data_IF_628374793798
#
_entry.id   IF_628374793798
#
_cell.length_a   1.000
_cell.length_b   1.000
_cell.length_c   1.000
_cell.angle_alpha   90.00
_cell.angle_beta   90.00
_cell.angle_gamma   90.00
#
_symmetry.space_group_name_H-M   'P 1'
#
loop_
_entity.id
_entity.type
_entity.pdbx_description
1 polymer ?
#
# COMPACT_ATOMS: atom_id res chain seq x y z
N UNK A 1 -17.75 10.44 -5.36
CA UNK A 1 -16.84 11.30 -4.56
C UNK A 1 -15.85 9.89 -3.57
N UNK A 2 -16.16 8.36 -3.71
CA UNK A 2 -15.46 7.85 -3.03
C UNK A 2 -14.70 7.44 -4.30
N UNK A 3 -14.67 6.93 -5.50
CA UNK A 3 -13.71 6.27 -6.29
C UNK A 3 -12.46 7.47 -6.52
N UNK A 4 -11.96 8.34 -5.75
CA UNK A 4 -10.62 9.35 -5.61
C UNK A 4 -10.03 8.56 -4.72
N UNK A 5 -10.84 8.85 -3.68
CA UNK A 5 -10.47 8.23 -2.35
C UNK A 5 -9.73 7.20 -2.39
N UNK A 6 -9.90 5.74 -3.15
CA UNK A 6 -9.83 4.49 -3.28
C UNK A 6 -8.73 4.49 -4.08
N UNK A 7 -8.56 5.56 -5.55
CA UNK A 7 -7.47 5.77 -6.12
C UNK A 7 -5.56 6.46 -5.43
N UNK A 8 -5.77 6.91 -4.50
CA UNK A 8 -4.72 7.26 -3.83
C UNK A 8 -4.02 6.51 -2.68
N UNK A 9 -4.97 4.90 -2.66
CA UNK A 9 -4.30 4.20 -1.96
C UNK A 9 -2.78 3.58 -2.54
N UNK A 10 -2.80 3.53 -3.61
CA UNK A 10 -1.77 3.26 -4.24
C UNK A 10 -0.08 3.80 -4.71
N UNK A 11 0.57 3.12 -3.97
CA UNK A 11 1.94 3.54 -3.67
C UNK A 11 3.01 3.41 -4.81
N UNK A 12 3.99 4.22 -4.98
CA UNK A 12 4.94 3.95 -6.19
C UNK A 12 5.97 2.82 -5.34
N UNK A 13 6.81 2.24 -5.94
CA UNK A 13 7.70 1.49 -5.39
C UNK A 13 9.04 1.81 -4.61
N UNK A 14 9.26 3.74 -5.26
CA UNK A 14 9.80 4.33 -3.84
C UNK A 14 8.94 4.41 -2.34
N UNK A 15 8.09 5.17 -2.38
CA UNK A 15 6.96 5.26 -1.16
C UNK A 15 6.59 3.78 -0.77
N UNK A 16 6.52 2.84 -1.21
CA UNK A 16 6.20 1.54 -0.17
C UNK A 16 7.60 1.31 0.44
N UNK A 17 8.85 1.63 -0.38
CA UNK A 17 10.06 1.19 0.20
C UNK A 17 10.66 1.66 1.33
N UNK A 18 9.78 2.99 1.35
CA UNK A 18 10.30 3.78 2.23
C UNK A 18 9.70 3.40 3.48
N UNK A 19 8.46 3.64 3.43
CA UNK A 19 7.67 3.06 4.86
C UNK A 19 7.57 2.13 5.34
N UNK A 20 8.11 0.91 4.28
CA UNK A 20 8.28 -0.56 4.61
C UNK A 20 9.39 -0.25 5.49
N UNK A 21 10.62 0.53 5.17
CA UNK A 21 11.91 0.04 5.62
C UNK A 21 11.43 0.89 7.23
N UNK A 22 10.71 1.83 7.17
CA UNK A 22 10.31 2.19 8.92
C UNK A 22 9.98 1.74 9.63
N UNK A 23 8.53 1.56 8.82
CA UNK A 23 7.89 0.23 9.44
C UNK A 23 8.43 -0.77 10.19
N UNK A 24 9.71 -1.24 9.71
CA UNK A 24 10.31 -2.90 10.06
C UNK A 24 11.47 -2.78 11.41
N UNK A 25 11.14 -1.07 11.38
CA UNK A 25 12.14 -1.03 12.83
C UNK A 25 11.47 -0.62 13.70
N UNK A 26 9.95 -1.00 14.06
CA UNK A 26 8.72 -0.54 14.70
C UNK A 26 8.10 -2.35 15.31
N UNK A 27 7.92 -2.70 14.10
CA UNK A 27 7.53 -4.44 14.45
C UNK A 27 7.72 -5.27 15.41
N UNK A 28 9.10 -4.87 16.32
CA UNK A 28 9.53 -5.85 17.80
C UNK A 28 9.23 -4.94 18.69
N UNK A 29 8.23 -4.26 19.36
CA UNK A 29 8.16 -3.41 20.24
C UNK A 29 9.03 -4.46 21.96
N UNK A 30 9.66 -3.56 22.69
CA UNK A 30 9.74 -4.51 23.78
C UNK A 30 8.80 -5.01 24.23
N UNK A 31 9.13 -6.10 25.20
CA UNK A 31 8.36 -7.00 26.31
C UNK A 31 7.58 -5.85 27.51
N UNK A 32 8.79 -5.11 28.19
CA UNK A 32 8.65 -4.04 29.14
C UNK A 32 6.99 -2.85 28.14
N UNK A 33 7.45 -2.63 26.67
CA UNK A 33 6.58 -1.74 26.89
C UNK A 33 4.71 -2.16 26.56
N UNK A 34 5.16 -3.88 25.72
CA UNK A 34 3.72 -4.78 25.83
C UNK A 34 3.05 -4.39 27.25
N UNK A 35 4.12 -4.80 28.06
CA UNK A 35 3.15 -4.92 29.70
C UNK A 35 2.57 -3.99 30.44
N UNK A 36 3.27 -2.25 29.76
CA UNK A 36 2.97 -1.52 30.48
C UNK A 36 1.35 -1.16 29.58
N UNK A 37 0.89 -1.50 28.76
CA UNK A 37 -0.34 -1.39 28.22
C UNK A 37 -1.48 -2.67 28.70
N UNK A 38 -0.77 -4.33 29.04
CA UNK A 38 -1.21 -5.04 29.70
C UNK A 38 -2.66 -4.71 30.71
N UNK A 39 -2.79 -3.89 31.10
CA UNK A 39 -3.89 -3.53 32.48
C UNK A 39 -4.69 -2.73 31.94
N UNK A 40 -4.50 -2.21 30.42
CA UNK A 40 -5.75 -1.27 29.58
C UNK A 40 -6.57 -1.75 29.39
N UNK A 41 -8.32 -0.91 29.70
CA UNK A 41 -9.34 -1.13 29.63
C UNK A 41 -9.58 -1.61 27.84
N UNK A 42 -8.69 -1.05 27.10
CA UNK A 42 -9.16 -1.10 25.23
C UNK A 42 -9.10 -2.60 24.86
N UNK A 43 -8.03 -3.48 25.87
CA UNK A 43 -7.51 -4.49 25.86
C UNK A 43 -8.38 -5.67 26.62
N UNK A 44 -9.03 -5.28 27.37
CA UNK A 44 -9.43 -6.53 28.50
C UNK A 44 -10.68 -7.56 27.51
N UNK A 45 -10.24 -9.02 27.87
CA UNK A 45 -11.34 -9.71 27.12
C UNK A 45 -11.08 -9.74 26.36
N UNK A 46 -9.61 -9.94 24.87
CA UNK A 46 -9.54 -9.73 23.65
C UNK A 46 -8.14 -11.31 23.61
N UNK A 47 -8.53 -12.01 22.86
CA UNK A 47 -8.09 -12.82 22.11
C UNK A 47 -7.04 -12.15 21.71
N UNK A 48 -5.76 -12.77 21.50
CA UNK A 48 -4.23 -12.53 21.14
C UNK A 48 -4.30 -11.47 21.65
N UNK A 49 -4.72 -11.02 22.66
CA UNK A 49 -4.27 -9.46 23.42
C UNK A 49 -2.73 -8.82 23.04
N UNK A 50 -2.02 -9.86 23.43
CA UNK A 50 -0.65 -9.35 23.59
C UNK A 50 -0.03 -9.50 21.61
N UNK A 51 -0.60 -9.97 21.03
CA UNK A 51 -0.45 -9.26 19.58
C UNK A 51 -1.34 -7.97 19.56
N UNK A 52 -2.55 -7.90 19.39
CA UNK A 52 -3.14 -6.88 19.17
C UNK A 52 -2.26 -5.62 19.98
N UNK A 53 -1.61 -5.42 20.98
CA UNK A 53 -0.82 -4.12 21.98
C UNK A 53 0.07 -4.28 20.73
N UNK A 54 1.14 -5.63 20.70
CA UNK A 54 2.02 -5.21 19.81
C UNK A 54 1.90 -4.11 18.43
N UNK A 55 0.25 -4.48 17.52
CA UNK A 55 0.04 -4.13 16.06
C UNK A 55 0.27 -2.04 17.16
N UNK A 56 -0.65 -2.22 17.76
CA UNK A 56 -0.58 -0.39 18.80
C UNK A 56 0.62 0.20 18.53
N UNK A 57 1.50 -0.53 19.43
CA UNK A 57 2.51 0.27 19.76
C UNK A 57 3.58 0.30 18.34
N UNK A 58 3.13 -0.45 17.49
CA UNK A 58 4.10 -0.38 16.40
C UNK A 58 3.59 0.86 15.86
N UNK A 59 2.05 1.06 15.52
CA UNK A 59 1.11 2.19 14.40
C UNK A 59 1.79 3.61 15.19
N UNK A 60 1.74 3.27 16.79
CA UNK A 60 1.99 4.56 17.32
C UNK A 60 3.65 5.01 17.11
N UNK A 61 4.28 4.28 16.91
CA UNK A 61 5.96 4.25 16.89
C UNK A 61 6.51 4.85 15.54
N UNK A 62 5.74 3.81 14.10
CA UNK A 62 5.79 4.90 12.98
C UNK A 62 4.94 5.89 12.65
N UNK A 63 3.80 6.24 13.73
CA UNK A 63 3.16 7.58 13.13
C UNK A 63 4.09 8.48 13.82
N UNK A 64 4.30 8.56 14.95
CA UNK A 64 5.40 9.51 15.48
C UNK A 64 6.92 9.47 14.62
N UNK A 65 6.96 8.60 14.39
CA UNK A 65 8.28 8.60 13.22
C UNK A 65 7.98 9.86 12.25
N UNK A 66 6.74 10.05 11.91
CA UNK A 66 6.42 11.53 10.66
C UNK A 66 5.90 12.53 10.98
N UNK A 67 5.23 12.33 12.90
CA UNK A 67 4.96 13.66 12.92
C UNK A 67 5.56 14.39 13.19
N UNK A 68 6.86 14.88 12.92
CA UNK A 68 8.19 15.82 12.94
C UNK A 68 8.46 16.73 11.31
N UNK A 69 7.56 16.34 10.43
CA UNK A 69 7.34 16.15 8.81
C UNK A 69 6.55 16.58 8.24
N UNK A 70 6.02 17.55 6.93
CA UNK A 70 5.23 17.20 6.06
C UNK A 70 5.70 15.72 5.35
N UNK A 71 6.42 14.85 5.45
CA UNK A 71 6.82 13.72 5.15
C UNK A 71 5.69 12.74 5.25
N UNK A 72 4.86 12.24 5.65
CA UNK A 72 3.84 11.27 5.94
C UNK A 72 2.75 11.25 4.61
N UNK A 73 2.62 12.84 4.55
CA UNK A 73 1.77 13.03 3.16
C UNK A 73 2.18 12.74 1.87
N UNK A 74 3.99 13.20 2.21
CA UNK A 74 4.68 13.05 0.52
C UNK A 74 4.83 11.94 0.13
N UNK A 75 5.12 11.28 1.29
CA UNK A 75 5.35 9.11 1.19
C UNK A 75 3.75 8.71 1.08
N UNK A 76 2.62 9.26 1.32
CA UNK A 76 1.41 7.68 1.84
C UNK A 76 1.52 7.41 3.22
N UNK A 77 2.41 7.76 3.84
CA UNK A 77 2.50 7.14 5.55
C UNK A 77 0.72 6.03 5.77
N UNK A 78 0.38 7.10 5.96
CA UNK A 78 -1.37 6.27 6.68
C UNK A 78 -2.01 5.49 5.66
N UNK A 79 -2.18 5.41 4.07
CA UNK A 79 -2.26 4.26 3.86
C UNK A 79 -1.65 2.88 3.77
N UNK A 80 -0.39 3.16 3.75
CA UNK A 80 0.47 2.14 3.99
C UNK A 80 0.41 1.57 5.44
N UNK A 81 0.15 2.16 5.94
CA UNK A 81 0.09 1.51 7.81
C UNK A 81 -1.47 0.42 7.39
N UNK A 82 -2.08 1.51 7.08
CA UNK A 82 -3.69 0.88 7.20
C UNK A 82 -3.53 -0.45 6.18
N UNK A 83 -2.90 -0.46 5.15
CA UNK A 83 -2.60 -1.84 4.57
C UNK A 83 -2.22 -2.52 5.46
N UNK A 84 -0.98 -2.42 5.88
CA UNK A 84 -0.74 -3.14 6.79
C UNK A 84 -1.29 -3.83 8.12
N UNK A 85 -2.14 -3.09 8.74
CA UNK A 85 -3.37 -3.58 9.79
C UNK A 85 -4.06 -4.40 8.78
N UNK A 86 -4.33 -3.84 7.97
CA UNK A 86 -5.26 -4.52 6.94
C UNK A 86 -5.00 -6.19 6.59
N UNK A 87 -3.66 -6.69 6.31
CA UNK A 87 -2.71 -7.47 6.23
C UNK A 87 -2.67 -8.43 7.53
N UNK A 88 -2.28 -7.78 8.31
CA UNK A 88 -2.25 -8.47 9.99
C UNK A 88 -3.85 -8.84 10.45
N UNK A 89 -4.66 -7.58 9.89
CA UNK A 89 -6.51 -8.41 10.35
C UNK A 89 -6.70 -9.90 9.51
N UNK A 90 -6.63 -9.80 8.53
CA UNK A 90 -6.80 -10.78 7.41
C UNK A 90 -5.81 -12.11 7.05
N UNK A 91 -4.61 -12.00 7.46
CA UNK A 91 -3.73 -13.19 7.58
C UNK A 91 -3.37 -13.80 9.07
N UNK A 92 -3.39 -13.02 9.78
CA UNK A 92 -3.19 -13.46 11.34
C UNK A 92 -4.23 -13.50 12.15
N UNK A 93 -5.15 -12.85 12.65
CA UNK A 93 -6.11 -12.87 13.16
C UNK A 93 -7.20 -13.32 12.52
N UNK A 94 -7.68 -13.04 11.69
CA UNK A 94 -9.42 -13.63 10.27
C UNK A 94 -10.32 -13.38 11.34
N UNK A 95 -10.09 -11.94 11.71
CA UNK A 95 -11.43 -11.32 12.32
C UNK A 95 -12.50 -10.10 11.83
N UNK A 96 -12.06 -10.37 10.42
CA UNK A 96 -13.14 -9.87 9.65
C UNK A 96 -13.07 -8.12 9.84
N UNK A 97 -11.64 -7.05 10.48
CA UNK A 97 -11.50 -6.35 10.82
C UNK A 97 -11.89 -5.86 12.65
N UNK A 98 -12.24 -6.75 13.12
CA UNK A 98 -12.85 -6.75 14.81
C UNK A 98 -11.99 -5.60 15.40
N UNK A 99 -10.18 -6.09 15.04
CA UNK A 99 -9.24 -5.23 15.92
C UNK A 99 -9.60 -3.19 15.45
N UNK A 100 -10.25 -3.40 14.33
CA UNK A 100 -9.55 -1.52 14.14
C UNK A 100 -10.31 -0.52 14.64
N UNK A 101 -11.49 -0.77 15.59
CA UNK A 101 -12.32 0.00 16.75
C UNK A 101 -11.13 -0.01 17.95
N UNK A 102 -10.11 -1.50 18.27
CA UNK A 102 -8.75 -1.02 18.91
C UNK A 102 -8.12 0.20 18.76
N UNK A 103 -7.57 -0.61 17.38
CA UNK A 103 -6.86 0.64 16.81
C UNK A 103 -7.01 2.22 16.96
N UNK A 104 -8.28 2.54 16.60
CA UNK A 104 -8.94 4.23 16.78
C UNK A 104 -8.70 4.18 17.90
N UNK A 105 -9.62 3.42 19.30
CA UNK A 105 -9.29 3.80 20.44
C UNK A 105 -8.18 4.16 21.04
N UNK A 106 -7.00 3.43 20.42
CA UNK A 106 -5.44 3.44 21.00
C UNK A 106 -5.12 4.89 20.43
N UNK A 107 -5.07 5.31 19.06
CA UNK A 107 -4.92 5.91 18.46
C UNK A 107 -5.33 7.38 19.31
N UNK A 108 -6.62 7.49 19.57
CA UNK A 108 -7.36 8.62 20.32
C UNK A 108 -6.93 8.66 21.90
N UNK A 109 -6.28 7.71 22.43
CA UNK A 109 -6.02 7.15 23.73
C UNK A 109 -4.35 8.02 23.88
N UNK A 110 -3.73 7.61 22.95
CA UNK A 110 -2.39 7.91 23.07
C UNK A 110 -1.48 8.73 21.75
N UNK A 111 -1.77 8.72 20.79
CA UNK A 111 -1.68 9.77 19.86
C UNK A 111 -1.87 11.25 19.73
N UNK A 112 -3.43 11.50 19.55
CA UNK A 112 -3.89 12.36 19.43
C UNK A 112 -3.65 14.31 20.53
N UNK A 113 -2.62 13.79 21.47
CA UNK A 113 -2.82 15.06 22.20
C UNK A 113 -1.77 16.20 21.41
N UNK A 114 -1.05 15.97 20.18
CA UNK A 114 -0.31 17.04 19.47
C UNK A 114 -1.40 16.72 18.32
N UNK A 115 -1.94 17.69 18.11
CA UNK A 115 -2.49 18.41 16.40
C UNK A 115 -3.20 17.07 15.77
N UNK A 116 -4.21 17.54 14.45
CA UNK A 116 -4.56 17.00 13.72
C UNK A 116 -4.02 15.73 13.60
N UNK A 117 -4.35 14.30 14.11
CA UNK A 117 -3.64 13.17 13.81
C UNK A 117 -4.20 12.59 12.07
N UNK A 118 -3.06 12.74 11.16
CA UNK A 118 -2.68 13.21 9.71
C UNK A 118 -3.27 11.32 9.60
N UNK A 119 -3.57 10.51 10.29
CA UNK A 119 -3.82 9.26 10.36
C UNK A 119 -5.23 8.84 10.28
N UNK A 120 -5.82 9.44 11.15
CA UNK A 120 -7.37 8.54 11.74
C UNK A 120 -8.42 8.37 11.01
N UNK A 121 -8.49 9.01 10.22
CA UNK A 121 -9.90 9.13 9.02
C UNK A 121 -9.73 8.05 7.65
N UNK A 122 -7.85 7.34 7.99
CA UNK A 122 -7.52 6.94 7.33
C UNK A 122 -7.42 5.03 7.79
N UNK A 123 -7.26 4.75 9.09
CA UNK A 123 -7.09 3.78 9.22
C UNK A 123 -8.78 3.08 9.71
N UNK A 124 -8.66 1.71 8.35
CA UNK A 124 -10.13 1.42 8.69
C UNK A 124 -10.18 0.14 7.39
N UNK A 125 -11.08 -0.92 7.73
CA UNK A 125 -10.77 -2.05 7.44
C UNK A 125 -10.87 -1.74 6.08
N UNK A 126 -10.26 -2.46 4.80
CA UNK A 126 -10.67 -1.91 3.74
C UNK A 126 -11.04 -3.09 2.38
N UNK A 127 -12.18 -2.25 1.61
CA UNK A 127 -12.79 -3.67 0.85
C UNK A 127 -12.07 -4.58 0.64
N UNK A 128 -12.39 -5.89 0.43
CA UNK A 128 -11.74 -7.07 -0.32
C UNK A 128 -10.91 -6.74 -1.08
N UNK A 129 -11.37 -6.35 -2.27
CA UNK A 129 -11.37 -6.06 -3.57
C UNK A 129 -9.62 -5.09 -3.59
N UNK A 130 -10.48 -3.89 -3.18
CA UNK A 130 -9.07 -2.96 -2.87
C UNK A 130 -7.89 -3.54 -2.13
N UNK A 131 -7.98 -4.38 -1.12
CA UNK A 131 -6.82 -4.67 -0.53
C UNK A 131 -6.12 -5.69 -1.11
N UNK A 132 -6.86 -6.97 -1.97
CA UNK A 132 -5.92 -7.73 -3.00
C UNK A 132 -5.29 -7.10 -3.79
N UNK A 133 -6.00 -6.20 -4.59
CA UNK A 133 -4.76 -5.00 -5.60
C UNK A 133 -3.82 -4.24 -4.68
N UNK A 134 -4.20 -3.83 -3.62
CA UNK A 134 -2.95 -3.54 -2.59
C UNK A 134 -1.63 -3.81 -2.58
N UNK A 135 -2.02 -5.47 -1.86
CA UNK A 135 -1.42 -6.58 -1.59
C UNK A 135 -0.57 -6.99 -2.68
N UNK A 136 -1.15 -7.67 -3.83
CA UNK A 136 -0.65 -7.94 -5.46
C UNK A 136 0.17 -6.47 -5.68
N UNK A 137 0.29 -5.38 -5.80
CA UNK A 137 1.07 -4.54 -5.90
C UNK A 137 2.19 -4.69 -4.97
N UNK A 138 2.19 -4.55 -3.41
CA UNK A 138 3.55 -4.76 -2.84
C UNK A 138 3.98 -6.18 -2.98
N UNK A 139 3.26 -7.19 -2.87
CA UNK A 139 3.91 -8.06 -3.24
C UNK A 139 5.08 -8.22 -4.27
N UNK A 140 4.41 -7.65 -5.73
CA UNK A 140 5.22 -7.83 -6.83
C UNK A 140 6.42 -6.47 -6.45
N UNK A 141 6.30 -5.76 -5.36
CA UNK A 141 7.41 -5.17 -5.63
C UNK A 141 8.24 -6.08 -4.28
N UNK A 142 7.93 -6.71 -3.34
CA UNK A 142 8.44 -7.85 -2.55
C UNK A 142 9.59 -8.26 -3.83
N UNK A 143 8.90 -9.08 -4.41
CA UNK A 143 9.99 -9.30 -5.67
C UNK A 143 10.57 -8.93 -6.21
N UNK A 144 10.63 -7.68 -6.77
CA UNK A 144 11.32 -6.87 -7.46
C UNK A 144 12.61 -6.56 -6.21
N UNK A 145 12.55 -6.66 -5.34
CA UNK A 145 13.56 -5.51 -3.94
C UNK A 145 14.25 -7.35 -4.12
N UNK A 146 13.84 -8.39 -3.78
CA UNK A 146 14.42 -9.45 -3.68
C UNK A 146 15.39 -9.77 -5.00
N UNK A 147 14.83 -9.40 -6.01
CA UNK A 147 15.17 -9.67 -7.41
C UNK A 147 16.71 -9.39 -7.09
N UNK A 148 16.62 -7.57 -7.40
CA UNK A 148 17.47 -6.53 -7.31
C UNK A 148 18.71 -6.89 -6.12
N UNK A 149 18.45 -7.48 -4.58
CA UNK A 149 19.08 -7.87 -3.43
C UNK A 149 19.86 -9.14 -3.75
N UNK A 150 19.33 -9.66 -4.64
CA UNK A 150 19.82 -11.24 -4.93
C UNK A 150 20.90 -11.14 -6.23
N UNK A 151 21.00 -10.08 -6.97
CA UNK A 151 22.09 -10.64 -8.16
C UNK A 151 22.91 -11.41 -8.15
N UNK A 152 23.64 -11.51 -7.44
CA UNK A 152 25.06 -12.45 -7.36
C UNK A 152 24.23 -13.77 -7.02
N UNK A 153 23.10 -14.07 -6.77
CA UNK A 153 22.91 -15.35 -6.22
C UNK A 153 21.73 -15.37 -7.66
N UNK A 154 22.10 -17.34 -7.58
CA UNK A 154 21.27 -18.07 -8.78
C UNK A 154 19.49 -17.56 -8.68
N UNK A 155 19.03 -17.69 -7.17
CA UNK A 155 17.68 -17.31 -6.66
C UNK A 155 17.29 -15.93 -7.36
N UNK A 156 17.63 -15.17 -7.82
CA UNK A 156 17.34 -13.81 -8.28
C UNK A 156 16.76 -13.55 -9.49
N UNK A 157 17.02 -14.89 -10.44
CA UNK A 157 15.56 -14.75 -11.69
C UNK A 157 14.64 -15.27 -11.24
N UNK A 158 14.80 -16.42 -10.45
CA UNK A 158 13.10 -16.36 -9.81
C UNK A 158 12.49 -15.39 -9.57
N UNK A 159 13.03 -14.36 -8.58
CA UNK A 159 12.39 -13.29 -8.08
C UNK A 159 12.09 -12.79 -9.10
N UNK A 160 12.66 -12.65 -10.65
CA UNK A 160 12.31 -11.41 -11.20
C UNK A 160 11.12 -12.56 -12.27
N UNK A 161 11.03 -13.64 -11.81
CA UNK A 161 10.02 -14.32 -12.92
C UNK A 161 8.86 -14.60 -11.95
N UNK A 162 8.41 -14.40 -10.57
CA UNK A 162 8.09 -13.99 -9.26
C UNK A 162 6.93 -12.87 -9.90
N UNK A 163 8.43 -11.68 -9.69
CA UNK A 163 8.09 -10.58 -9.62
C UNK A 163 6.66 -9.78 -11.28
N UNK A 164 7.47 -10.35 -12.26
CA UNK A 164 6.39 -10.76 -13.62
C UNK A 164 5.34 -11.16 -13.48
N UNK A 165 5.27 -12.66 -13.33
CA UNK A 165 3.73 -13.28 -12.34
C UNK A 165 3.16 -11.96 -11.84
N UNK A 166 3.40 -11.54 -10.70
CA UNK A 166 2.70 -10.76 -10.26
C UNK A 166 1.77 -9.39 -10.85
N UNK A 167 2.98 -8.93 -11.62
CA UNK A 167 2.66 -7.90 -12.70
C UNK A 167 1.33 -8.32 -13.98
N UNK A 168 1.83 -9.48 -14.41
CA UNK A 168 0.72 -10.18 -15.23
C UNK A 168 -0.23 -10.40 -14.95
N UNK A 169 -0.80 -11.09 -13.50
CA UNK A 169 -1.90 -11.04 -12.63
C UNK A 169 -2.27 -9.73 -12.52
N UNK A 170 -1.98 -8.83 -11.99
CA UNK A 170 -2.25 -7.19 -12.36
C UNK A 170 -3.25 -6.75 -13.36
N UNK A 171 -2.43 -6.96 -14.41
CA UNK A 171 -2.81 -6.67 -15.98
C UNK A 171 -3.94 -7.15 -16.36
N UNK A 172 -4.09 -9.00 -16.36
CA UNK A 172 -5.31 -9.97 -16.23
C UNK A 172 -6.46 -9.51 -15.43
N UNK A 173 -6.55 -9.08 -14.35
CA UNK A 173 -7.48 -9.18 -13.63
C UNK A 173 -7.87 -7.60 -13.18
N UNK A 174 -6.90 -6.71 -13.23
CA UNK A 174 -7.18 -4.98 -13.53
C UNK A 174 -8.71 -4.73 -14.59
N UNK A 175 -9.65 -4.60 -14.86
CA UNK A 175 -10.41 -3.99 -15.33
C UNK A 175 -11.29 -2.68 -15.20
N UNK A 176 -10.77 -2.19 -14.38
CA UNK A 176 -11.40 -0.74 -13.84
C UNK A 176 -11.32 0.86 -14.20
N UNK A 177 -12.02 1.40 -14.86
CA UNK A 177 -12.12 2.51 -15.43
C UNK A 177 -11.90 3.35 -14.39
N UNK A 178 -10.62 4.63 -14.55
CA UNK A 178 -11.03 5.81 -13.69
C UNK A 178 -9.96 5.43 -12.11
N UNK A 179 -9.17 4.72 -12.35
CA UNK A 179 -8.24 4.72 -10.99
C UNK A 179 -6.85 5.09 -12.05
N UNK A 180 -6.53 6.83 -12.27
CA UNK A 180 -5.83 7.37 -12.96
C UNK A 180 -3.97 7.06 -11.95
N UNK A 181 -4.11 6.57 -10.91
CA UNK A 181 -2.97 7.04 -9.59
C UNK A 181 -2.42 5.09 -9.85
N UNK A 182 -3.12 4.52 -9.32
CA UNK A 182 -2.80 3.04 -10.22
C UNK A 182 -2.14 2.94 -11.30
N UNK A 183 -2.91 3.24 -12.62
CA UNK A 183 -2.47 3.15 -13.68
C UNK A 183 -0.92 4.13 -13.80
N UNK A 184 -1.03 5.49 -13.27
CA UNK A 184 0.58 5.77 -13.28
C UNK A 184 1.40 4.91 -12.91
N UNK A 185 1.10 4.79 -11.62
CA UNK A 185 2.11 3.53 -10.48
C UNK A 185 2.74 2.46 -11.08
N UNK A 186 1.58 2.10 -12.13
CA UNK A 186 1.93 0.45 -12.92
C UNK A 186 3.19 0.66 -14.11
N UNK A 187 2.57 2.21 -14.14
CA UNK A 187 3.16 2.90 -16.01
C UNK A 187 4.80 2.80 -15.66
N UNK A 188 4.95 3.75 -14.57
CA UNK A 188 6.28 3.75 -13.79
C UNK A 188 6.83 2.86 -13.61
N UNK A 189 6.48 1.73 -12.62
CA UNK A 189 7.31 0.33 -12.58
C UNK A 189 7.09 -0.80 -13.42
N UNK A 190 6.76 -0.81 -14.86
CA UNK A 190 6.93 -1.07 -16.00
C UNK A 190 8.37 -0.73 -16.60
N UNK A 191 8.25 0.36 -16.55
CA UNK A 191 9.39 1.43 -16.96
C UNK A 191 10.87 1.28 -16.36
N UNK A 192 10.17 0.82 -14.76
CA UNK A 192 11.68 0.66 -13.76
C UNK A 192 12.37 -0.90 -14.32
N UNK A 193 10.85 -2.06 -14.19
CA UNK A 193 11.20 -2.94 -14.56
C UNK A 193 12.22 -3.73 -15.90
N UNK A 194 11.59 -2.46 -16.51
CA UNK A 194 12.45 -3.17 -18.24
C UNK A 194 13.43 -2.23 -18.38
N UNK A 195 13.62 -1.11 -17.91
CA UNK A 195 15.34 -0.58 -18.18
C UNK A 195 15.78 -1.41 -17.40
N UNK A 196 15.64 -2.42 -16.10
CA UNK A 196 16.66 -2.89 -15.98
C UNK A 196 17.66 -3.70 -16.42
N UNK A 197 19.10 -3.81 -16.03
CA UNK A 197 20.40 -3.66 -16.77
C UNK A 197 19.82 -5.39 -17.02
N UNK A 198 19.65 -6.28 -16.23
CA UNK A 198 19.42 -7.48 -16.76
C UNK A 198 18.21 -8.12 -17.40
N UNK A 199 16.98 -7.41 -17.09
CA UNK A 199 16.10 -7.76 -17.72
C UNK A 199 16.39 -7.51 -19.13
N UNK A 200 16.76 -6.18 -19.39
CA UNK A 200 16.90 -5.41 -20.94
C UNK A 200 18.07 -6.11 -21.66
N UNK A 201 19.24 -6.93 -20.97
CA UNK A 201 20.24 -7.78 -21.74
C UNK A 201 19.81 -9.50 -21.43
N UNK A 202 18.58 -9.44 -21.06
CA UNK A 202 18.17 -11.03 -20.86
C UNK A 202 18.43 -11.95 -20.12
N UNK A 203 19.63 -11.37 -19.15
CA UNK A 203 20.28 -12.09 -18.10
C UNK A 203 19.53 -13.55 -17.61
N UNK A 204 18.06 -13.24 -17.40
CA UNK A 204 17.36 -13.95 -16.40
C UNK A 204 17.08 -15.03 -17.85
N UNK A 205 16.13 -16.19 -17.48
CA UNK A 205 15.43 -17.10 -18.55
C UNK A 205 14.56 -16.43 -19.91
N UNK A 206 14.22 -17.08 -20.89
CA UNK A 206 13.54 -16.50 -21.76
C UNK A 206 12.08 -16.01 -21.18
N UNK A 207 11.66 -16.89 -20.13
CA UNK A 207 10.40 -17.04 -19.77
C UNK A 207 10.01 -15.20 -19.14
N UNK A 208 10.56 -14.44 -18.96
CA UNK A 208 10.62 -12.61 -18.80
C UNK A 208 10.25 -12.15 -20.36
N UNK A 209 9.14 -11.97 -20.52
CA UNK A 209 9.06 -10.95 -21.61
C UNK A 209 9.87 -9.76 -21.17
N UNK A 210 10.58 -9.22 -22.36
CA UNK A 210 11.47 -8.24 -22.38
C UNK A 210 10.26 -6.59 -22.45
N UNK A 211 9.23 -6.67 -22.74
CA UNK A 211 8.25 -5.92 -22.64
C UNK A 211 7.00 -6.49 -22.29
N UNK A 212 6.58 -5.95 -21.32
CA UNK A 212 5.00 -5.80 -20.36
C UNK A 212 4.27 -5.74 -21.17
N UNK A 213 3.13 -6.39 -20.92
CA UNK A 213 1.83 -5.82 -21.11
C UNK A 213 1.46 -4.36 -20.21
N UNK A 214 0.52 -3.65 -20.90
CA UNK A 214 -0.22 -2.55 -19.93
C UNK A 214 -1.38 -2.62 -19.72
N UNK A 215 -2.57 -2.78 -18.99
CA UNK A 215 -3.65 -2.44 -18.66
C UNK A 215 -4.74 -2.24 -19.88
N UNK A 216 -5.37 -2.20 -20.60
CA UNK A 216 -6.12 -1.72 -21.17
C UNK A 216 -7.22 -0.96 -20.56
N UNK A 217 -7.44 -0.88 -19.45
CA UNK A 217 -8.09 0.09 -18.64
C UNK A 217 -7.54 1.36 -18.13
N UNK A 218 -5.98 1.36 -18.74
CA UNK A 218 -5.35 2.42 -18.10
C UNK A 218 -4.74 3.03 -19.64
N UNK A 219 -5.13 2.77 -20.51
CA UNK A 219 -4.79 3.83 -21.93
C UNK A 219 -5.82 4.14 -21.91
N UNK A 220 -7.62 3.90 -21.77
CA UNK A 220 -8.37 5.22 -22.00
C UNK A 220 -8.23 6.17 -20.76
N UNK A 221 -7.69 6.02 -20.02
CA UNK A 221 -7.29 7.07 -18.56
C UNK A 221 -6.29 8.32 -19.16
N UNK A 222 -5.50 7.94 -19.95
CA UNK A 222 -4.27 9.08 -20.71
C UNK A 222 -4.64 9.71 -21.64
N UNK A 223 -6.31 9.42 -22.79
CA UNK A 223 -6.70 10.44 -23.32
C UNK A 223 -7.56 11.14 -22.79
N UNK A 224 -8.31 10.73 -21.84
CA UNK A 224 -8.76 11.70 -20.93
C UNK A 224 -8.28 13.30 -20.12
N UNK A 225 -6.57 12.61 -19.72
CA UNK A 225 -5.87 13.81 -19.16
C UNK A 225 -4.89 14.67 -19.96
N UNK A 226 -5.12 14.42 -21.19
CA UNK A 226 -4.71 14.98 -22.55
C UNK A 226 -5.81 15.88 -23.47
N UNK A 227 -7.28 15.40 -23.59
CA UNK A 227 -8.56 16.23 -24.00
C UNK A 227 -9.15 17.89 -22.86
N UNK A 228 -8.35 17.05 -21.53
CA UNK A 228 -8.93 18.59 -20.28
C UNK A 228 -8.72 19.36 -20.78
N UNK A 229 -7.55 19.96 -21.86
CA UNK A 229 -8.01 20.96 -21.96
C UNK A 229 -8.56 21.69 -23.34
N UNK A 230 -9.07 20.93 -23.51
CA UNK A 230 -9.97 21.29 -25.15
C UNK A 230 -11.69 21.14 -24.92
N UNK A 231 -12.27 22.05 -24.97
CA UNK A 231 -13.78 21.94 -25.47
C UNK A 231 -14.56 21.72 -24.07
N UNK A 232 -14.80 22.57 -23.36
CA UNK A 232 -16.17 23.38 -22.56
C UNK A 232 -16.83 24.08 -23.74
N UNK A 233 -17.74 23.35 -24.45
CA UNK A 233 -18.57 24.45 -24.90
C UNK A 233 -19.96 23.10 -24.73
N UNK A 234 -21.03 24.07 -24.03
CA UNK A 234 -22.39 23.32 -24.42
C UNK A 234 -22.89 22.40 -25.31
N UNK A 235 -23.68 21.82 -25.23
CA UNK A 235 -25.20 21.48 -25.31
C UNK A 235 -26.31 20.13 -24.15
N UNK A 236 -27.12 20.84 -23.42
CA UNK A 236 -28.04 20.74 -23.37
C UNK A 236 -29.16 20.19 -23.81
N UNK A 237 -29.81 18.46 -23.78
CA UNK A 237 -30.77 18.59 -24.46
C UNK A 237 -31.27 17.55 -23.51
N UNK A 238 -32.80 17.84 -22.89
CA UNK A 238 -33.79 16.80 -21.93
C UNK A 238 -34.44 15.35 -22.54
N UNK A 239 -34.50 14.68 -21.59
CA UNK A 239 -35.10 13.44 -21.59
C UNK A 239 -36.56 13.18 -22.58
N UNK A 240 -37.42 12.51 -22.80
CA UNK A 240 -38.29 12.03 -23.05
C UNK A 240 -39.01 10.26 -22.74
N UNK A 241 -39.74 9.69 -21.85
CA UNK A 241 -40.01 8.24 -21.92
C UNK A 241 -41.33 7.97 -22.52
N UNK A 242 -41.25 6.79 -22.48
CA UNK A 242 -42.83 5.73 -22.81
C UNK A 242 -42.53 4.52 -22.57
N UNK A 243 -43.80 4.11 -21.90
CA UNK A 243 -44.55 3.42 -21.16
C UNK A 243 -44.62 2.08 -22.23
N UNK A 244 -44.98 0.89 -21.90
CA UNK A 244 -45.92 -0.28 -21.49
C UNK A 244 -47.10 -0.81 -22.31
N UNK A 245 -47.44 -2.14 -22.15
CA UNK A 245 -48.13 -3.21 -22.17
C UNK A 245 -47.59 -4.27 -22.19
N UNK A 246 -47.59 -5.72 -21.10
CA UNK A 246 -48.98 -5.68 -21.48
C UNK A 246 -48.54 -7.41 -22.09
N UNK A 247 -48.53 -8.66 -21.46
CA UNK A 247 -49.92 -9.37 -20.77
C UNK A 247 -49.00 -10.95 -20.10
N UNK A 248 -49.56 -11.35 -19.19
CA UNK A 248 -49.09 -12.65 -18.22
C UNK A 248 -49.71 -13.78 -19.30
N UNK A 249 -48.96 -15.05 -18.95
CA UNK A 249 -49.48 -16.12 -18.53
C UNK A 249 -48.66 -17.41 -18.42
N UNK A 250 -49.02 -18.00 -16.70
CA UNK A 250 -48.35 -19.05 -16.38
C UNK A 250 -49.37 -20.10 -16.72
N UNK A 251 -49.57 -21.20 -16.87
CA UNK A 251 -49.65 -22.32 -15.70
C UNK A 251 -48.32 -23.26 -15.25
N UNK A 252 -48.78 -23.23 -13.53
CA UNK A 252 -48.03 -24.52 -13.04
C UNK A 252 -48.48 -25.82 -12.85
N UNK A 253 -47.51 -26.94 -12.90
CA UNK A 253 -48.36 -27.86 -11.99
C UNK A 253 -47.03 -28.69 -11.92
N UNK A 254 -47.09 -29.05 -10.04
CA UNK A 254 -46.25 -29.58 -9.51
C UNK A 254 -46.24 -31.31 -9.62
N UNK A 255 -45.11 -31.90 -9.15
CA UNK A 255 -44.94 -33.19 -8.36
C UNK A 255 -43.82 -33.37 -7.67
N UNK A 256 -44.06 -33.80 -6.50
CA UNK A 256 -43.84 -33.92 -5.36
C UNK A 256 -42.82 -35.42 -5.15
N UNK A 257 -41.57 -35.35 -4.19
CA UNK A 257 -40.96 -36.38 -3.40
C UNK A 257 -40.19 -37.78 -3.86
N UNK A 258 -39.37 -38.14 -3.58
CA UNK A 258 -38.73 -38.92 -2.18
C UNK A 258 -36.89 -38.66 -2.01
N UNK A 259 -36.74 -38.76 -1.12
CA UNK A 259 -35.68 -39.41 -0.15
C UNK A 259 -34.62 -40.49 -0.31
N UNK A 260 -33.53 -41.23 -0.48
CA UNK A 260 -32.88 -41.44 0.36
C UNK A 260 -31.48 -41.67 -0.07
N UNK A 261 -30.86 -41.55 1.32
CA UNK A 261 -29.22 -41.03 1.45
C UNK A 261 -28.54 -42.49 1.04
N UNK A 262 -27.09 -42.17 0.74
CA UNK A 262 -25.79 -43.26 1.16
C UNK A 262 -24.61 -42.95 1.33
N UNK A 263 -24.38 -42.55 2.66
CA UNK A 263 -22.52 -42.48 3.34
C UNK A 263 -21.96 -43.25 2.77
N UNK A 264 -20.52 -43.07 2.29
CA UNK A 264 -19.42 -43.78 2.41
C UNK A 264 -18.35 -43.14 3.13
N UNK A 265 -18.05 -43.14 4.49
CA UNK A 265 -17.00 -42.61 5.25
C UNK A 265 -15.80 -43.54 5.26
N UNK A 266 -14.50 -43.51 4.80
CA UNK A 266 -13.19 -43.71 4.54
C UNK A 266 -12.93 -43.27 5.76
N UNK A 267 -13.03 -44.36 6.71
CA UNK A 267 -12.06 -44.38 8.35
C UNK A 267 -11.43 -45.00 7.83
N UNK A 268 -10.02 -44.41 7.96
CA UNK A 268 -8.37 -45.18 7.79
C UNK A 268 -8.33 -45.22 9.25
N UNK A 269 -7.79 -46.57 9.61
CA UNK A 269 -7.57 -46.81 11.00
C UNK A 269 -6.29 -46.50 10.81
N UNK A 270 -6.10 -45.54 12.01
CA UNK A 270 -4.28 -45.89 13.01
C UNK A 270 -4.20 -46.57 13.67
N UNK A 271 -3.74 -47.74 13.38
CA UNK A 271 -2.86 -48.39 14.59
C UNK A 271 -1.63 -47.67 14.84
N UNK A 272 -1.35 -47.76 16.14
CA UNK A 272 -0.36 -47.60 16.97
C UNK A 272 1.21 -48.10 16.89
N UNK A 273 2.34 -47.32 16.19
CA UNK A 273 3.52 -47.46 16.47
C UNK A 273 4.20 -45.76 16.14
N UNK A 274 4.86 -45.60 17.38
CA UNK A 274 6.04 -44.35 17.22
C UNK A 274 7.12 -45.27 16.69
N UNK A 275 7.62 -44.32 15.97
CA UNK A 275 9.39 -44.29 16.17
C UNK A 275 9.51 -42.63 16.28
N UNK A 276 9.67 -42.85 17.54
CA UNK A 276 11.05 -41.29 18.34
C UNK A 276 12.18 -41.46 17.85
N UNK A 277 12.18 -40.58 16.59
CA UNK A 277 13.48 -39.69 16.32
C UNK A 277 13.17 -38.78 14.90
N UNK A 278 13.13 -37.58 15.26
CA UNK A 278 13.04 -36.68 13.85
C UNK A 278 12.14 -35.20 14.59
N UNK A 279 12.81 -34.72 15.48
CA UNK A 279 11.94 -33.37 16.37
C UNK A 279 13.23 -32.58 17.00
N UNK A 280 14.63 -33.02 16.96
CA UNK A 280 16.28 -31.66 17.27
C UNK A 280 16.24 -31.61 16.28
N UNK A 281 15.89 -31.64 14.78
CA UNK A 281 16.40 -30.64 13.80
C UNK A 281 15.74 -29.50 13.30
N UNK A 282 14.71 -29.71 13.89
CA UNK A 282 13.74 -28.31 13.21
C UNK A 282 14.08 -26.77 13.40
N UNK A 283 14.36 -27.43 15.50
CA UNK A 283 14.11 -25.80 16.26
C UNK A 283 15.28 -25.34 16.14
N UNK A 284 16.86 -25.59 15.59
CA UNK A 284 17.76 -25.09 15.61
C UNK A 284 17.64 -24.55 14.31
N UNK A 285 16.94 -25.14 13.32
CA UNK A 285 16.91 -24.26 11.96
C UNK A 285 16.12 -22.81 12.03
N UNK A 286 15.06 -23.01 12.99
CA UNK A 286 14.46 -22.45 13.24
C UNK A 286 15.16 -20.96 13.95
N UNK A 287 15.69 -21.69 14.54
CA UNK A 287 16.34 -20.01 15.60
C UNK A 287 17.54 -19.47 15.15
N UNK A 288 18.19 -20.22 13.84
CA UNK A 288 19.23 -20.01 13.30
C UNK A 288 18.21 -18.63 12.62
N UNK A 289 17.27 -18.63 11.91
CA UNK A 289 16.34 -18.23 11.03
C UNK A 289 15.73 -16.87 11.79
N UNK A 290 15.16 -17.43 13.13
CA UNK A 290 15.18 -16.35 13.79
C UNK A 290 16.45 -14.91 14.34
N UNK A 291 17.61 -16.00 14.21
CA UNK A 291 18.95 -14.91 14.57
C UNK A 291 19.16 -14.19 13.25
N UNK A 292 19.12 -14.78 12.16
CA UNK A 292 19.11 -13.78 11.41
C UNK A 292 18.42 -12.67 10.48
N UNK A 293 17.68 -12.60 10.69
CA UNK A 293 16.41 -11.83 10.58
C UNK A 293 16.92 -10.07 11.45
N UNK A 294 17.86 -10.36 12.92
CA UNK A 294 18.17 -9.31 12.82
C UNK A 294 19.53 -8.67 12.72
N UNK A 295 20.18 -9.67 11.53
CA UNK A 295 21.76 -9.52 11.45
C UNK A 295 21.51 -9.34 10.09
N UNK A 296 20.57 -10.01 8.90
CA UNK A 296 20.66 -9.54 7.43
C UNK A 296 20.45 -7.92 7.30
N UNK A 297 21.00 -7.79 5.86
CA UNK A 297 21.28 -6.26 6.47
C UNK A 297 20.44 -5.63 5.35
N UNK A 298 19.48 -6.26 5.58
CA UNK A 298 18.01 -5.76 4.75
C UNK A 298 17.57 -3.78 5.05
N UNK A 299 17.11 -3.86 6.28
CA UNK A 299 17.62 -2.85 6.81
C UNK A 299 18.80 -1.35 6.37
N UNK A 300 19.76 -1.74 6.17
CA UNK A 300 20.75 -0.88 5.59
C UNK A 300 20.85 -0.78 4.38
N UNK A 301 20.94 -1.59 3.48
CA UNK A 301 20.60 -2.19 2.29
C UNK A 301 19.39 -1.14 1.35
N UNK A 302 18.31 -1.51 1.76
CA UNK A 302 17.24 -0.77 1.89
C UNK A 302 17.23 0.86 1.96
N UNK A 303 17.79 1.14 3.03
CA UNK A 303 18.50 2.45 3.30
C UNK A 303 19.28 3.38 2.04
N UNK A 304 20.30 2.14 1.62
CA UNK A 304 21.39 2.55 0.50
C UNK A 304 20.32 2.44 -0.78
N UNK A 305 19.69 1.83 -1.15
CA UNK A 305 18.86 1.78 -1.97
C UNK A 305 18.09 3.30 -2.18
N UNK A 306 17.02 3.88 -1.41
CA UNK A 306 16.69 4.86 -0.72
C UNK A 306 17.72 6.19 -1.30
N UNK A 307 19.15 6.34 -0.75
CA UNK A 307 20.15 7.40 -0.67
C UNK A 307 20.42 7.01 -3.11
N UNK A 308 20.29 6.01 -3.40
CA UNK A 308 20.52 5.56 -4.51
C UNK A 308 19.45 6.04 -5.69
N UNK A 309 18.14 5.91 -4.93
CA UNK A 309 17.07 6.81 -6.10
C UNK A 309 17.10 7.94 -5.67
N UNK A 310 17.60 8.83 -4.49
CA UNK A 310 17.39 10.06 -3.86
C UNK A 310 18.18 10.47 -4.98
N UNK A 311 20.04 10.20 -4.99
CA UNK A 311 20.54 10.23 -6.30
C UNK A 311 20.49 11.10 -7.35
N UNK A 312 19.23 10.46 -8.16
CA UNK A 312 18.70 10.27 -9.43
C UNK A 312 17.65 11.41 -9.65
N UNK A 313 17.02 11.41 -8.36
CA UNK A 313 16.31 12.95 -8.62
C UNK A 313 16.52 14.29 -7.95
N UNK A 314 17.80 14.60 -7.91
CA UNK A 314 17.64 15.79 -7.74
C UNK A 314 17.98 16.38 -9.18
N UNK A 315 18.15 16.14 -10.19
CA UNK A 315 17.57 16.92 -11.22
C UNK A 315 16.40 17.28 -11.08
N UNK A 316 15.35 16.84 -10.70
CA UNK A 316 13.63 16.64 -10.92
C UNK A 316 13.55 18.70 -9.54
N UNK A 317 14.10 18.46 -8.76
CA UNK A 317 14.13 19.63 -7.38
C UNK A 317 14.46 20.82 -8.36
N UNK A 318 16.06 20.90 -8.78
CA UNK A 318 16.36 21.86 -9.85
C UNK A 318 15.08 22.69 -10.82
N UNK A 319 14.19 21.95 -11.67
CA UNK A 319 13.23 22.25 -12.81
C UNK A 319 12.72 22.68 -12.16
N UNK A 320 12.13 22.62 -10.87
CA UNK A 320 10.86 23.38 -9.97
C UNK A 320 10.89 23.95 -8.83
N UNK A 321 12.45 24.12 -8.86
CA UNK A 321 12.83 25.50 -8.35
C UNK A 321 12.57 26.51 -9.07
N UNK A 322 13.49 26.47 -10.23
CA UNK A 322 13.43 27.17 -11.32
C UNK A 322 12.11 27.95 -11.83
N UNK A 323 11.43 27.25 -12.11
CA UNK A 323 10.13 27.86 -12.56
C UNK A 323 9.15 28.48 -11.68
N UNK A 324 9.78 28.16 -10.29
CA UNK A 324 9.04 29.21 -8.48
C UNK A 324 9.95 30.37 -9.02
N UNK A 325 10.74 30.39 -9.47
CA UNK A 325 11.87 32.09 -9.15
C UNK A 325 10.97 32.96 -10.31
N UNK A 326 10.73 32.59 -11.53
CA UNK A 326 10.22 33.02 -12.55
C UNK A 326 8.48 33.95 -12.39
N UNK A 327 7.88 33.51 -11.55
CA UNK A 327 6.12 33.92 -11.24
C UNK A 327 6.26 34.78 -9.91
N UNK A 328 7.25 34.76 -9.03
CA UNK A 328 7.38 35.63 -7.88
C UNK A 328 7.56 37.09 -8.32
N UNK A 329 8.05 37.17 -9.56
CA UNK A 329 8.69 38.64 -9.75
C UNK A 329 7.66 39.76 -10.49
N UNK A 330 6.68 40.11 -9.61
CA UNK A 330 5.89 40.77 -10.65
C UNK A 330 4.77 41.65 -9.65
N UNK A 331 4.65 41.18 -8.82
CA UNK A 331 3.72 42.26 -7.24
C UNK A 331 4.14 42.77 -6.00
N UNK A 332 5.20 43.82 -6.38
CA UNK A 332 5.84 44.55 -5.55
C UNK A 332 5.27 46.38 -6.02
N UNK A 333 4.00 46.55 -6.16
CA UNK A 333 4.18 47.89 -6.18
C UNK A 333 3.61 48.53 -4.47
N UNK A 334 4.14 49.74 -4.38
CA UNK A 334 4.22 50.70 -2.91
C UNK A 334 3.04 50.47 -2.00
N UNK A 335 3.62 50.64 -0.72
CA UNK A 335 3.59 51.69 0.23
C UNK A 335 4.57 51.93 1.19
N UNK A 336 4.90 52.91 0.60
CA UNK A 336 5.92 53.72 1.47
C UNK A 336 6.34 55.16 0.56
N UNK A 337 5.88 56.01 1.41
CA UNK A 337 5.84 57.60 1.39
C UNK A 337 5.56 58.17 2.56
N UNK A 338 6.10 59.49 3.12
CA UNK A 338 6.45 60.58 3.62
C UNK A 338 6.88 59.91 5.27
N UNK A 339 8.21 60.65 5.43
CA UNK A 339 9.17 61.41 4.80
C UNK A 339 8.91 62.92 6.11
N UNK A 340 8.70 63.50 6.95
CA UNK A 340 9.28 64.81 7.68
C UNK A 340 10.06 65.61 7.71
N UNK A 341 10.24 66.60 6.87
CA UNK A 341 11.66 66.95 6.58
C UNK A 341 11.66 67.96 8.26
N UNK A 342 12.94 67.98 8.30
CA UNK A 342 13.69 68.67 9.33
C UNK A 342 14.44 70.28 8.08
N UNK A 343 14.06 71.35 8.49
CA UNK A 343 15.01 72.73 9.07
C UNK A 343 14.14 73.61 9.02
N UNK A 344 14.72 74.38 10.15
CA UNK A 344 15.03 75.72 10.29
C UNK A 344 16.33 76.13 10.40
N UNK A 345 16.74 77.47 9.62
CA UNK A 345 18.26 77.87 9.28
C UNK A 345 18.04 78.82 10.93
N UNK A 346 19.47 79.04 11.33
CA UNK A 346 20.06 80.21 11.75
C UNK A 346 19.26 81.46 12.72
N UNK A 347 20.10 81.47 13.77
CA UNK A 347 20.83 82.66 13.89
C UNK A 347 21.83 82.59 14.99
#
# INVERSE_FOLDING_TARGET
MERGQEDEIYDTLQMYNYNKSILENFMHPEWSDVEAHYSDDLFVGKEMKNFIIKDCITLKNYLMHFMSNDSCYKNNCCKYINYWLNKTERMTYKSGGANFKIYEAYMNKYITHNTDNLCISNIKYMHPSVFENVKTLYQMYDFYNKFISKRNESISCTYAQMCFKAYDDIVTNFHKEGYSKFCSVLKDFKKIFEEDEWVSRRKCDHKIPHLLSYPDACTHSQEISEEGIVTVNHQTVELKPQETFGEASHPQSQQEIKRSEEDTVLLISFGATLPITLISSGIGVLLMLLSSYKFTPLGQWLKLQIKKLKGTSNNFHDELYEMQKYNSEHDRINLQYNGYDISYNSI
#
